data_IF_064761392414
#
_entry.id   IF_064761392414
#
_cell.length_a   1.000
_cell.length_b   1.000
_cell.length_c   1.000
_cell.angle_alpha   90.00
_cell.angle_beta   90.00
_cell.angle_gamma   90.00
#
_symmetry.space_group_name_H-M   'P 1'
#
loop_
_entity.id
_entity.type
_entity.pdbx_description
1 polymer ?
#
# COMPACT_ATOMS: atom_id res chain seq x y z
N UNK A 1 -4.80 -27.08 -67.49
CA UNK A 1 -4.22 -27.25 -66.98
C UNK A 1 -4.14 -25.73 -65.61
N UNK A 2 -4.17 -25.65 -64.62
CA UNK A 2 -4.81 -25.00 -63.49
C UNK A 2 -3.42 -24.37 -62.93
N UNK A 3 -3.57 -23.13 -63.15
CA UNK A 3 -2.04 -22.04 -62.25
C UNK A 3 -2.34 -20.98 -61.94
N UNK A 4 -2.72 -20.75 -60.62
CA UNK A 4 -3.08 -19.51 -60.08
C UNK A 4 -2.29 -17.93 -59.94
N UNK A 5 -1.85 -16.82 -59.92
CA UNK A 5 -1.30 -16.16 -59.31
C UNK A 5 -2.22 -14.90 -58.41
N UNK A 6 -2.03 -15.42 -57.48
CA UNK A 6 -3.18 -14.18 -56.49
C UNK A 6 -2.50 -12.85 -56.39
N UNK A 7 -2.69 -11.93 -56.93
CA UNK A 7 -1.96 -10.85 -56.67
C UNK A 7 -2.95 -10.38 -55.32
N UNK A 8 -1.80 -9.37 -54.43
CA UNK A 8 -1.49 -8.63 -53.35
C UNK A 8 -2.62 -8.33 -52.72
N UNK A 9 -3.44 -8.56 -52.28
CA UNK A 9 -4.00 -7.80 -51.11
C UNK A 9 -3.39 -6.79 -49.69
N UNK A 10 -3.54 -5.99 -49.44
CA UNK A 10 -3.35 -5.81 -48.11
C UNK A 10 -3.70 -5.85 -47.35
N UNK A 11 -3.70 -6.75 -46.50
CA UNK A 11 -4.86 -6.59 -44.96
C UNK A 11 -4.04 -5.21 -44.24
N UNK A 12 -5.55 -4.61 -44.34
CA UNK A 12 -5.96 -3.37 -43.47
C UNK A 12 -6.49 -4.18 -42.51
N UNK A 13 -5.79 -4.53 -41.34
CA UNK A 13 -6.61 -5.12 -40.31
C UNK A 13 -7.33 -3.68 -39.34
N UNK A 14 -8.02 -3.15 -39.77
CA UNK A 14 -8.72 -2.22 -39.00
C UNK A 14 -8.83 -2.28 -36.92
N UNK A 15 -8.62 -1.35 -36.77
CA UNK A 15 -7.41 -1.36 -35.39
C UNK A 15 -8.96 -1.19 -34.65
N UNK A 16 -9.37 -2.22 -33.90
CA UNK A 16 -10.62 -2.39 -32.73
C UNK A 16 -10.02 -0.34 -31.91
N UNK A 17 -11.28 0.06 -31.98
CA UNK A 17 -11.47 1.54 -31.04
C UNK A 17 -11.82 0.57 -29.87
N UNK A 18 -10.96 1.12 -29.19
CA UNK A 18 -11.15 0.84 -26.93
C UNK A 18 -9.79 1.59 -26.61
N UNK A 19 -10.02 2.80 -26.09
CA UNK A 19 -9.21 3.34 -25.08
C UNK A 19 -7.88 3.00 -24.94
N UNK A 20 -6.65 3.82 -25.53
CA UNK A 20 -5.40 4.18 -25.13
C UNK A 20 -5.44 4.36 -23.77
N UNK A 21 -5.28 3.78 -22.78
CA UNK A 21 -4.64 4.48 -21.30
C UNK A 21 -3.86 3.85 -21.03
N UNK A 22 -2.21 4.10 -21.12
CA UNK A 22 -0.99 4.19 -20.00
C UNK A 22 -0.79 2.83 -19.59
N UNK A 23 0.09 2.20 -20.86
CA UNK A 23 0.81 0.94 -20.65
C UNK A 23 2.25 1.32 -21.91
N UNK A 24 3.13 1.48 -21.63
CA UNK A 24 4.32 1.47 -23.11
C UNK A 24 4.50 -0.01 -23.34
N UNK A 25 4.34 0.33 -24.81
CA UNK A 25 4.98 -1.06 -25.51
C UNK A 25 6.13 -0.94 -25.58
N UNK A 26 7.09 -1.82 -25.10
CA UNK A 26 8.56 -2.31 -25.14
C UNK A 26 8.57 -3.37 -25.85
N UNK A 27 8.79 -2.50 -27.40
CA UNK A 27 9.51 -3.33 -28.32
C UNK A 27 10.60 -3.69 -27.89
N UNK A 28 10.64 -5.22 -27.96
CA UNK A 28 11.73 -6.33 -26.92
C UNK A 28 11.73 -7.74 -28.24
N UNK A 29 12.54 -7.58 -28.89
CA UNK A 29 13.41 -8.81 -29.62
C UNK A 29 13.05 -9.52 -29.47
N UNK A 30 12.85 -10.20 -31.44
CA UNK A 30 12.65 -11.76 -32.03
C UNK A 30 14.07 -12.65 -31.21
N UNK A 31 14.31 -13.32 -30.37
CA UNK A 31 14.51 -14.69 -30.69
C UNK A 31 15.20 -15.38 -29.55
N UNK A 32 14.74 -16.55 -29.48
CA UNK A 32 15.36 -17.20 -28.01
C UNK A 32 14.39 -17.44 -27.00
N UNK A 33 14.29 -19.11 -26.67
CA UNK A 33 13.74 -19.42 -25.71
C UNK A 33 13.66 -18.74 -24.06
N UNK A 34 12.76 -17.86 -23.73
CA UNK A 34 12.56 -16.70 -22.30
C UNK A 34 11.12 -17.48 -22.07
N UNK A 35 11.23 -18.12 -21.68
CA UNK A 35 9.98 -18.76 -20.40
C UNK A 35 10.67 -17.94 -19.48
N UNK A 36 9.69 -16.92 -19.44
CA UNK A 36 9.45 -15.81 -18.95
C UNK A 36 8.21 -16.13 -17.89
N UNK A 37 9.36 -16.67 -16.63
CA UNK A 37 8.04 -17.12 -15.40
C UNK A 37 7.99 -15.88 -14.57
N UNK A 38 7.72 -14.70 -14.84
CA UNK A 38 7.41 -13.62 -14.46
C UNK A 38 6.91 -14.32 -12.63
N UNK A 39 7.81 -14.63 -11.94
CA UNK A 39 7.62 -14.52 -10.57
C UNK A 39 8.39 -13.40 -10.41
N UNK A 40 7.60 -12.25 -10.68
CA UNK A 40 7.97 -10.44 -10.48
C UNK A 40 7.24 -10.16 -8.93
N UNK A 41 8.07 -10.62 -7.75
CA UNK A 41 8.36 -10.22 -6.55
C UNK A 41 9.77 -9.12 -6.69
N UNK A 42 9.43 -8.35 -6.97
CA UNK A 42 10.27 -7.27 -7.31
C UNK A 42 10.01 -5.74 -7.42
N UNK A 43 10.00 -4.54 -6.42
CA UNK A 43 9.69 -3.30 -6.66
C UNK A 43 8.67 -2.63 -7.56
N UNK A 44 7.74 -2.50 -6.89
CA UNK A 44 7.36 -1.31 -7.35
C UNK A 44 8.45 0.20 -7.16
N UNK A 45 9.34 0.44 -8.05
CA UNK A 45 10.59 0.87 -8.30
C UNK A 45 9.42 2.95 -8.38
N UNK A 46 8.27 3.46 -8.14
CA UNK A 46 8.05 4.11 -8.07
C UNK A 46 8.47 4.91 -6.54
N UNK A 47 9.11 5.85 -6.52
CA UNK A 47 9.45 6.71 -5.55
C UNK A 47 8.59 6.56 -4.32
N UNK A 48 8.14 5.61 -3.47
CA UNK A 48 6.53 5.70 -2.81
C UNK A 48 7.97 4.97 -1.65
N UNK A 49 7.01 4.77 -0.35
CA UNK A 49 7.18 4.53 1.13
C UNK A 49 7.50 2.98 0.96
N UNK A 50 8.64 2.43 1.53
CA UNK A 50 8.91 1.32 1.55
C UNK A 50 8.34 0.37 3.02
N UNK A 51 8.89 -1.31 2.52
CA UNK A 51 7.77 -1.55 4.35
C UNK A 51 8.72 -1.31 5.37
N UNK A 52 10.00 -1.05 5.31
CA UNK A 52 10.80 -0.24 6.13
C UNK A 52 10.58 1.16 6.57
N UNK A 53 9.97 1.68 5.85
CA UNK A 53 9.88 3.56 6.63
C UNK A 53 8.44 3.07 6.94
N UNK A 54 7.23 2.59 6.68
CA UNK A 54 5.99 2.18 7.15
C UNK A 54 6.31 1.59 9.03
N UNK A 55 7.58 0.11 9.19
CA UNK A 55 7.84 -0.27 10.07
C UNK A 55 8.45 1.31 11.01
N UNK A 56 9.47 2.06 10.69
CA UNK A 56 9.69 2.69 11.49
C UNK A 56 8.73 4.48 11.70
N UNK A 57 7.75 4.39 10.64
CA UNK A 57 6.99 4.92 11.27
C UNK A 57 5.33 4.97 12.49
N UNK A 58 5.63 3.25 12.28
CA UNK A 58 5.00 2.46 13.82
C UNK A 58 5.65 2.89 14.84
N UNK A 59 6.71 2.16 14.49
CA UNK A 59 7.53 2.42 15.64
C UNK A 59 7.58 3.81 16.64
N UNK A 60 7.96 4.96 15.74
CA UNK A 60 7.27 6.41 16.11
C UNK A 60 6.19 6.24 16.76
N UNK A 61 4.78 5.81 16.18
CA UNK A 61 4.01 5.94 16.91
C UNK A 61 3.77 4.81 18.13
N UNK A 62 4.25 3.75 18.48
CA UNK A 62 4.57 3.02 19.72
C UNK A 62 4.79 3.55 20.31
N UNK A 63 6.27 4.35 19.80
CA UNK A 63 6.96 5.52 21.34
C UNK A 63 6.07 6.47 21.81
N UNK A 64 5.45 6.93 21.02
CA UNK A 64 4.67 8.24 21.41
C UNK A 64 3.33 7.80 22.00
N UNK A 65 2.93 6.31 22.20
CA UNK A 65 2.13 6.17 22.92
C UNK A 65 2.41 5.45 24.61
N UNK A 66 3.64 5.31 24.28
CA UNK A 66 4.42 4.93 25.28
C UNK A 66 5.21 6.13 26.31
N UNK A 67 5.19 7.29 25.54
CA UNK A 67 5.78 8.52 26.05
C UNK A 67 4.63 9.54 26.55
N UNK A 68 3.20 8.79 26.03
CA UNK A 68 2.27 9.57 26.34
C UNK A 68 1.93 9.75 28.07
N UNK A 69 1.41 10.78 28.48
CA UNK A 69 0.67 10.79 29.72
C UNK A 69 -0.50 9.89 30.16
N UNK A 70 -1.14 9.03 29.29
CA UNK A 70 -2.55 8.12 29.16
C UNK A 70 -2.01 6.91 30.25
N UNK A 71 -3.06 6.28 30.83
CA UNK A 71 -3.03 5.61 32.12
C UNK A 71 -2.13 4.24 30.79
N UNK A 72 -1.90 2.63 31.91
CA UNK A 72 -1.26 1.74 31.50
C UNK A 72 -2.20 1.26 30.47
N UNK A 73 -3.61 1.31 31.02
CA UNK A 73 -4.77 0.35 30.31
C UNK A 73 -4.91 1.08 28.89
N UNK A 74 -5.02 2.51 28.61
CA UNK A 74 -5.12 3.13 27.98
C UNK A 74 -3.89 3.29 26.57
N UNK A 75 -2.55 3.19 26.87
CA UNK A 75 -1.51 2.65 26.07
C UNK A 75 -1.64 1.35 25.82
N UNK A 76 -1.94 0.62 26.66
CA UNK A 76 -2.09 -1.16 25.68
C UNK A 76 -2.99 -1.42 25.15
N UNK A 77 -4.55 -1.03 25.15
CA UNK A 77 -5.16 -0.93 24.29
C UNK A 77 -4.82 -0.44 22.81
N UNK A 78 -4.29 0.57 22.74
CA UNK A 78 -3.54 1.23 21.30
C UNK A 78 -2.76 0.00 21.16
N UNK A 79 -1.61 0.09 21.77
CA UNK A 79 -0.86 -1.24 21.58
C UNK A 79 -0.63 -2.60 21.04
N UNK A 80 -1.67 -3.00 21.88
CA UNK A 80 -2.16 -4.47 21.32
C UNK A 80 -2.84 -4.76 20.18
N UNK A 81 -3.17 -3.46 19.01
CA UNK A 81 -3.84 -3.16 17.80
C UNK A 81 -2.60 -2.49 17.28
N UNK A 82 -1.25 -1.87 17.40
CA UNK A 82 -0.19 -1.53 17.28
C UNK A 82 0.84 -2.28 16.56
N UNK A 83 1.21 -3.39 17.50
CA UNK A 83 1.92 -4.32 17.51
C UNK A 83 1.87 -5.62 16.39
N UNK A 84 0.92 -5.90 16.23
CA UNK A 84 0.49 -7.14 15.34
C UNK A 84 0.45 -6.12 13.87
N UNK A 85 0.03 -5.63 13.53
CA UNK A 85 0.58 -4.20 12.25
C UNK A 85 1.90 -4.02 11.93
N UNK A 86 2.70 -3.12 13.13
CA UNK A 86 4.04 -3.45 12.79
C UNK A 86 5.15 -4.72 12.36
N UNK A 87 4.06 -5.85 13.21
CA UNK A 87 5.12 -7.13 13.18
C UNK A 87 4.81 -7.33 11.79
N UNK A 88 3.45 -7.25 11.06
CA UNK A 88 3.07 -7.37 9.56
C UNK A 88 3.81 -6.99 8.59
N UNK A 89 3.74 -5.70 8.82
CA UNK A 89 4.95 -4.60 8.22
C UNK A 89 5.95 -4.95 7.83
N UNK A 90 6.79 -5.60 8.97
CA UNK A 90 8.12 -5.86 8.66
C UNK A 90 8.41 -7.45 8.24
N UNK A 91 7.34 -7.65 7.64
CA UNK A 91 7.53 -9.13 6.82
C UNK A 91 7.79 -9.11 5.42
N UNK A 92 8.44 -9.63 4.25
CA UNK A 92 8.57 -10.13 2.95
C UNK A 92 7.64 -9.69 2.27
N UNK A 93 6.67 -10.74 2.46
CA UNK A 93 5.06 -10.85 2.16
C UNK A 93 3.98 -10.23 3.04
N UNK A 94 4.02 -8.93 3.18
CA UNK A 94 3.61 -8.15 4.14
C UNK A 94 1.81 -8.02 4.08
N UNK A 95 0.67 -8.61 4.67
CA UNK A 95 -0.81 -8.91 4.45
C UNK A 95 -0.76 -7.28 4.49
N UNK A 96 -1.02 -6.51 3.89
CA UNK A 96 -1.66 -4.71 3.32
C UNK A 96 -2.75 -5.05 4.29
N UNK A 97 -3.80 -5.82 4.08
CA UNK A 97 -4.83 -5.82 4.48
C UNK A 97 -4.98 -6.12 5.75
N UNK A 98 -4.09 -7.19 6.86
CA UNK A 98 -4.10 -7.26 7.64
C UNK A 98 -3.39 -5.98 8.82
N UNK A 99 -2.53 -5.03 7.69
CA UNK A 99 -2.09 -4.31 8.65
C UNK A 99 -3.03 -2.80 8.50
N UNK A 100 -3.81 -2.69 7.56
CA UNK A 100 -4.69 -1.68 7.34
C UNK A 100 -6.11 -1.45 8.68
N UNK A 101 -6.78 -2.98 8.69
CA UNK A 101 -7.30 -3.43 9.55
C UNK A 101 -7.09 -3.06 11.24
N UNK A 102 -5.81 -3.51 11.36
CA UNK A 102 -5.01 -3.29 12.85
C UNK A 102 -5.10 -2.14 13.14
N UNK A 103 -4.63 -0.69 12.17
CA UNK A 103 -4.21 0.20 12.11
C UNK A 103 -5.70 1.17 12.32
N UNK A 104 -6.95 0.46 11.47
CA UNK A 104 -8.18 1.39 11.96
C UNK A 104 -8.27 0.67 13.28
N UNK A 105 -8.46 0.17 13.83
CA UNK A 105 -8.79 -0.35 15.53
C UNK A 105 -7.62 0.65 16.18
N UNK A 106 -6.69 0.94 15.97
CA UNK A 106 -5.35 2.21 16.31
C UNK A 106 -6.37 3.38 16.37
N UNK A 107 -6.77 3.57 14.88
CA UNK A 107 -7.23 4.36 14.78
C UNK A 107 -9.24 5.35 15.97
N UNK A 108 -9.53 4.25 15.90
CA UNK A 108 -10.53 3.80 16.56
C UNK A 108 -10.63 4.44 18.24
N UNK A 109 -9.35 3.72 18.45
CA UNK A 109 -8.99 3.67 19.71
C UNK A 109 -8.13 5.36 20.29
N UNK A 110 -7.59 5.97 19.23
CA UNK A 110 -7.11 7.07 19.66
C UNK A 110 -8.25 8.04 19.00
N UNK A 111 -9.20 7.98 18.42
CA UNK A 111 -9.95 9.27 18.40
C UNK A 111 -10.89 9.02 19.68
N UNK A 112 -11.55 7.76 20.22
CA UNK A 112 -12.20 8.11 21.59
C UNK A 112 -11.38 8.82 22.55
N UNK A 113 -9.48 8.46 22.45
CA UNK A 113 -8.84 9.40 23.64
C UNK A 113 -8.45 10.36 23.36
N UNK A 114 -8.69 11.30 22.22
CA UNK A 114 -8.80 12.22 21.58
C UNK A 114 -10.32 13.35 22.59
N UNK A 115 -10.96 12.31 22.61
CA UNK A 115 -12.42 13.07 23.27
C UNK A 115 -12.51 13.34 24.52
N UNK A 116 -11.42 12.59 25.29
CA UNK A 116 -11.88 12.46 26.39
C UNK A 116 -10.54 12.87 27.26
N UNK A 117 -9.51 13.27 26.97
CA UNK A 117 -8.40 13.77 27.23
C UNK A 117 -7.14 14.82 26.21
N UNK A 118 -6.59 15.59 27.02
CA UNK A 118 -5.32 16.70 26.26
C UNK A 118 -4.41 15.48 25.28
N UNK A 119 -3.92 14.56 26.57
CA UNK A 119 -2.90 13.58 26.41
C UNK A 119 -3.12 12.91 24.90
N UNK A 120 -4.66 12.30 24.85
CA UNK A 120 -5.20 11.77 23.68
C UNK A 120 -5.22 12.74 22.73
N UNK A 121 -5.08 14.22 22.38
CA UNK A 121 -5.46 15.08 21.96
C UNK A 121 -4.33 14.64 20.97
N UNK A 122 -3.16 15.15 21.59
CA UNK A 122 -1.85 15.28 21.18
C UNK A 122 -1.75 13.93 20.79
N UNK A 123 -1.63 12.67 21.23
CA UNK A 123 -1.45 11.18 20.50
C UNK A 123 -2.11 11.28 19.43
N UNK A 124 -3.38 11.56 19.06
CA UNK A 124 -3.82 11.88 17.77
C UNK A 124 -3.74 12.32 17.03
N UNK A 125 -3.42 14.00 16.93
CA UNK A 125 -2.47 14.42 16.29
C UNK A 125 -0.64 13.70 15.67
N UNK A 126 -0.52 13.17 16.06
CA UNK A 126 0.73 12.19 15.82
C UNK A 126 0.71 10.81 15.30
N UNK A 127 -0.32 10.08 15.69
CA UNK A 127 -1.38 9.46 14.93
C UNK A 127 -1.82 9.97 13.46
N UNK A 128 -2.19 10.93 13.62
CA UNK A 128 -3.21 11.05 12.42
C UNK A 128 -2.02 11.78 11.46
N UNK A 129 -0.86 12.20 11.85
CA UNK A 129 0.37 12.21 10.58
C UNK A 129 0.47 10.76 10.23
N UNK A 130 1.06 10.02 10.69
CA UNK A 130 1.52 8.18 10.72
C UNK A 130 0.68 7.81 9.84
N UNK A 131 -0.68 8.36 9.88
CA UNK A 131 -1.54 7.08 9.16
C UNK A 131 -1.74 7.49 7.70
N UNK A 132 -1.77 9.07 7.76
CA UNK A 132 -1.79 9.87 6.51
C UNK A 132 -0.69 9.80 5.72
N UNK A 133 0.74 9.25 6.47
CA UNK A 133 1.80 9.08 5.30
C UNK A 133 1.53 7.79 5.30
N UNK A 134 0.81 7.09 6.08
CA UNK A 134 0.67 5.17 5.57
C UNK A 134 -0.09 4.76 4.34
N UNK A 135 -1.33 6.12 4.81
CA UNK A 135 -2.41 5.04 3.98
C UNK A 135 -1.87 4.87 2.56
N UNK A 136 -1.66 5.82 1.21
CA UNK A 136 -1.44 5.62 -0.05
C UNK A 136 -0.27 4.53 0.06
N UNK A 137 0.56 4.06 1.03
CA UNK A 137 1.17 2.71 0.69
C UNK A 137 -0.21 1.22 1.26
N UNK A 138 -0.73 1.38 2.10
CA UNK A 138 -1.72 0.41 2.07
C UNK A 138 -3.00 0.44 1.01
N UNK A 139 -2.82 1.12 0.30
CA UNK A 139 -4.16 1.35 -0.70
C UNK A 139 -5.03 2.14 -0.43
N UNK A 140 -5.14 2.43 0.37
CA UNK A 140 -6.49 2.89 1.34
C UNK A 140 -6.79 4.73 1.47
N UNK A 141 -7.64 5.43 1.72
CA UNK A 141 -7.89 6.70 1.20
C UNK A 141 -8.01 6.81 2.99
N UNK A 142 -7.12 8.59 3.37
CA UNK A 142 -7.31 8.47 4.27
C UNK A 142 -8.60 8.50 5.50
N UNK A 143 -9.23 8.77 5.32
CA UNK A 143 -10.95 8.62 5.73
C UNK A 143 -10.72 7.20 5.96
N UNK A 144 -10.77 6.37 5.74
CA UNK A 144 -10.28 5.24 6.34
C UNK A 144 -10.15 4.86 7.75
N UNK A 145 -9.34 5.81 8.47
CA UNK A 145 -9.07 6.10 9.75
C UNK A 145 -9.67 7.12 10.21
N UNK A 146 -11.03 7.55 9.81
CA UNK A 146 -11.63 8.77 9.92
C UNK A 146 -10.30 10.07 10.17
N UNK A 147 -9.81 10.54 9.27
CA UNK A 147 -9.13 11.46 9.24
C UNK A 147 -9.95 12.51 8.02
#
# INVERSE_FOLDING_TARGET
>A
MFGKKPSENPTQSQSIGGNITGSQVQMGQAGGDLTAIQRGNSDDRTQGMTATDVVKLLEKLESAVKASSLSELEQEEVLDYLKPAKREAGKENANKNLISDNLKQVSEAMIKLKETSEAGKSLWQTGAEVLSAIAPWLGVAVHFFGL
#
